data_IF_024833675156
#
_entry.id   IF_024833675156
#
_cell.length_a   1.000
_cell.length_b   1.000
_cell.length_c   1.000
_cell.angle_alpha   90.00
_cell.angle_beta   90.00
_cell.angle_gamma   90.00
#
_symmetry.space_group_name_H-M   'P 1'
#
loop_
_entity.id
_entity.type
_entity.pdbx_description
1 polymer ?
#
# COMPACT_ATOMS: atom_id res chain seq x y z
N UNK A 1 -11.82 0.12 11.83
CA UNK A 1 -11.63 -1.44 11.49
C UNK A 1 -10.52 -1.39 10.35
N UNK A 2 -9.33 -2.48 10.92
CA UNK A 2 -8.41 -2.64 9.71
C UNK A 2 -9.22 -4.11 9.17
N UNK A 3 -8.53 -4.01 7.95
CA UNK A 3 -8.46 -5.36 7.17
C UNK A 3 -9.57 -5.09 6.11
N UNK A 4 -10.47 -4.86 6.33
CA UNK A 4 -12.07 -4.98 5.55
C UNK A 4 -11.96 -4.60 4.12
N UNK A 5 -11.09 -3.23 3.83
CA UNK A 5 -11.35 -2.94 2.57
C UNK A 5 -9.95 -3.93 1.48
N UNK A 6 -9.23 -3.85 2.21
CA UNK A 6 -8.40 -5.25 1.43
C UNK A 6 -8.71 -6.65 1.62
N UNK A 7 -9.62 -7.10 2.52
CA UNK A 7 -9.88 -8.40 2.42
C UNK A 7 -10.90 -8.38 1.50
N UNK A 8 -12.08 -7.01 0.82
CA UNK A 8 -12.87 -7.43 0.00
C UNK A 8 -12.07 -7.32 -1.04
N UNK A 9 -11.40 -6.53 -1.33
CA UNK A 9 -10.30 -6.58 -2.98
C UNK A 9 -9.97 -7.68 -2.98
N UNK A 10 -8.87 -8.28 -2.27
CA UNK A 10 -8.73 -9.83 -2.49
C UNK A 10 -9.88 -10.70 -2.77
N UNK A 11 -11.00 -10.89 -2.08
CA UNK A 11 -11.90 -11.60 -2.31
C UNK A 11 -12.48 -11.64 -3.44
N UNK A 12 -12.87 -10.75 -4.14
CA UNK A 12 -13.22 -10.57 -4.91
C UNK A 12 -12.68 -10.24 -6.13
N UNK A 13 -11.15 -10.45 -5.88
CA UNK A 13 -9.95 -10.99 -7.33
C UNK A 13 -9.59 -11.80 -7.25
N UNK A 14 -9.91 -12.51 -6.69
CA UNK A 14 -9.80 -14.09 -6.47
C UNK A 14 -10.99 -15.00 -6.95
N UNK A 15 -12.19 -14.53 -6.57
CA UNK A 15 -13.43 -15.01 -7.87
C UNK A 15 -13.20 -14.27 -9.18
N UNK A 16 -13.23 -13.28 -9.55
CA UNK A 16 -13.32 -12.88 -10.71
C UNK A 16 -11.85 -13.28 -11.38
N UNK A 17 -10.60 -14.07 -10.72
CA UNK A 17 -9.92 -14.70 -11.69
C UNK A 17 -10.11 -16.36 -12.37
N UNK A 18 -11.57 -16.54 -11.86
CA UNK A 18 -11.92 -17.78 -12.09
C UNK A 18 -12.49 -17.35 -13.73
N UNK A 19 -12.85 -16.05 -14.38
CA UNK A 19 -13.67 -15.50 -15.74
C UNK A 19 -12.33 -14.66 -16.35
N UNK A 20 -11.29 -14.04 -15.60
CA UNK A 20 -10.59 -13.71 -16.45
C UNK A 20 -9.13 -13.20 -16.04
N UNK A 21 -8.15 -13.68 -16.68
CA UNK A 21 -6.57 -14.02 -16.37
C UNK A 21 -5.89 -12.78 -16.03
N UNK A 22 -6.60 -11.69 -15.80
CA UNK A 22 -6.07 -10.45 -15.27
C UNK A 22 -6.84 -9.41 -14.82
N UNK A 23 -6.83 -9.62 -13.26
CA UNK A 23 -7.98 -8.79 -12.86
C UNK A 23 -7.03 -7.64 -11.54
N UNK A 24 -7.77 -6.42 -11.57
CA UNK A 24 -7.52 -5.24 -10.59
C UNK A 24 -8.40 -5.16 -9.60
N UNK A 25 -8.36 -4.84 -8.45
CA UNK A 25 -9.88 -5.05 -8.04
C UNK A 25 -9.22 -3.79 -6.69
N UNK A 26 -9.87 -2.60 -6.92
CA UNK A 26 -9.46 -0.97 -6.33
C UNK A 26 -10.65 -0.94 -4.80
N UNK A 27 -10.75 -0.90 -3.92
CA UNK A 27 -11.27 -0.72 -2.56
C UNK A 27 -10.86 0.08 -1.75
N UNK A 28 -10.87 1.60 -2.95
CA UNK A 28 -10.63 2.35 -2.08
C UNK A 28 -8.86 2.84 -1.76
N UNK A 29 -8.01 2.84 -0.76
CA UNK A 29 -6.65 2.41 -0.81
C UNK A 29 -6.30 1.32 -0.95
N UNK A 30 -7.05 0.57 -1.10
CA UNK A 30 -6.78 -0.72 -1.02
C UNK A 30 -6.95 -1.48 -2.38
N UNK A 31 -6.01 -1.91 -2.90
CA UNK A 31 -5.79 -2.74 -4.16
C UNK A 31 -5.36 -4.16 -4.25
N UNK A 32 -6.07 -5.24 -4.69
CA UNK A 32 -5.84 -6.89 -5.22
C UNK A 32 -5.39 -6.81 -6.57
N UNK A 33 -4.16 -7.16 -7.11
CA UNK A 33 -3.85 -7.22 -8.49
C UNK A 33 -3.17 -8.47 -8.96
N UNK A 34 -3.86 -8.83 -10.63
CA UNK A 34 -2.87 -10.15 -10.82
C UNK A 34 -3.03 -10.00 -12.61
N UNK A 35 -1.53 -9.50 -13.63
CA UNK A 35 -1.74 -9.08 -14.74
C UNK A 35 -0.75 -9.95 -14.98
N UNK A 36 -0.71 -10.00 -16.56
CA UNK A 36 0.39 -10.60 -17.17
C UNK A 36 1.21 -9.51 -17.72
N UNK A 37 1.08 -8.31 -17.66
CA UNK A 37 1.96 -6.89 -18.48
C UNK A 37 2.30 -6.19 -16.70
N UNK A 38 3.92 -5.43 -16.64
CA UNK A 38 3.77 -4.83 -15.47
C UNK A 38 2.54 -3.54 -15.23
N UNK A 39 2.16 -3.54 -14.26
CA UNK A 39 1.21 -2.51 -13.73
C UNK A 39 2.41 -1.18 -12.74
N UNK A 40 1.55 0.04 -13.26
CA UNK A 40 1.95 1.11 -12.34
C UNK A 40 0.39 1.32 -11.59
N UNK A 41 1.26 1.43 -10.41
CA UNK A 41 0.06 1.83 -9.57
C UNK A 41 0.07 3.55 -8.60
N UNK A 42 -0.49 4.20 -8.92
CA UNK A 42 0.07 5.38 -8.54
C UNK A 42 -0.23 6.18 -7.13
N UNK A 43 0.69 6.64 -6.26
CA UNK A 43 0.79 6.76 -5.25
C UNK A 43 0.18 8.34 -4.81
N UNK A 44 -1.53 8.38 -4.44
CA UNK A 44 -2.03 9.53 -3.76
C UNK A 44 -1.55 9.32 -2.42
N UNK A 45 -1.24 10.75 -1.64
CA UNK A 45 -0.64 11.06 -1.07
C UNK A 45 -0.97 13.04 -0.28
N UNK A 46 -2.28 12.73 -0.96
CA UNK A 46 -3.20 14.09 -0.32
C UNK A 46 -2.18 15.90 -0.87
N UNK A 47 -2.52 16.23 0.07
CA UNK A 47 -1.43 17.76 -0.25
C UNK A 47 0.14 17.37 -0.12
N UNK A 48 0.26 16.07 0.18
CA UNK A 48 1.97 16.28 0.05
C UNK A 48 2.87 16.87 -1.36
N UNK A 49 3.33 17.27 -1.74
CA UNK A 49 3.95 17.60 -2.96
C UNK A 49 4.32 16.42 -3.63
N UNK A 50 4.92 15.23 -3.21
CA UNK A 50 5.03 14.22 -3.82
C UNK A 50 3.71 13.40 -4.25
N UNK A 51 2.47 13.65 -3.79
CA UNK A 51 1.10 12.74 -4.62
C UNK A 51 1.30 13.49 -5.86
N UNK A 52 0.94 11.81 -6.63
CA UNK A 52 0.82 12.07 -7.83
C UNK A 52 2.17 12.28 -8.61
N UNK A 53 3.19 12.10 -8.23
CA UNK A 53 4.19 12.08 -8.59
C UNK A 53 5.33 11.12 -8.86
N UNK A 54 4.57 10.24 -8.54
CA UNK A 54 5.19 8.64 -8.38
C UNK A 54 4.32 7.53 -8.21
N UNK A 55 4.86 6.83 -8.97
CA UNK A 55 4.31 4.88 -8.81
C UNK A 55 4.65 3.65 -8.17
N UNK A 56 4.38 2.72 -7.63
CA UNK A 56 4.97 1.43 -7.57
C UNK A 56 4.92 0.90 -8.72
N UNK A 57 5.69 0.41 -9.50
CA UNK A 57 5.66 -0.61 -10.54
C UNK A 57 5.80 -1.93 -10.56
N UNK A 58 4.77 -2.67 -10.59
CA UNK A 58 5.05 -4.28 -10.15
C UNK A 58 5.22 -4.84 -11.60
N UNK A 59 6.01 -5.76 -11.42
CA UNK A 59 6.11 -7.03 -12.97
C UNK A 59 5.46 -8.28 -12.42
N UNK A 60 4.73 -8.77 -13.76
CA UNK A 60 4.12 -9.67 -13.61
C UNK A 60 4.43 -10.92 -12.60
N UNK A 61 5.62 -11.15 -12.09
CA UNK A 61 6.62 -12.34 -11.73
C UNK A 61 5.89 -11.95 -10.32
N UNK A 62 5.56 -10.99 -9.81
CA UNK A 62 5.44 -10.16 -8.29
C UNK A 62 4.14 -10.53 -8.13
N UNK A 63 2.87 -10.61 -8.98
CA UNK A 63 1.82 -10.49 -8.71
C UNK A 63 1.61 -12.63 -8.69
N UNK A 64 0.01 -12.95 -8.30
CA UNK A 64 -0.64 -11.80 -7.11
C UNK A 64 -0.45 -11.37 -6.41
N UNK A 65 -0.85 -10.28 -5.84
CA UNK A 65 -0.52 -8.85 -4.54
C UNK A 65 -1.64 -8.17 -4.04
N UNK A 66 -1.24 -7.89 -3.05
CA UNK A 66 -2.08 -6.73 -2.55
C UNK A 66 -1.30 -5.64 -1.93
N UNK A 67 -1.78 -4.14 -2.12
CA UNK A 67 -0.89 -3.27 -2.23
C UNK A 67 -2.14 -2.24 -1.29
N UNK A 68 -1.95 -1.89 -0.19
CA UNK A 68 -3.06 -0.97 0.58
C UNK A 68 -2.31 -0.06 1.15
N UNK A 69 -3.37 1.17 1.20
CA UNK A 69 -2.78 2.35 2.12
C UNK A 69 -3.61 3.27 2.61
N UNK A 70 -3.12 3.30 3.92
CA UNK A 70 -3.66 3.99 4.93
C UNK A 70 -2.94 5.55 4.82
N UNK A 71 -3.87 6.68 4.74
CA UNK A 71 -3.59 8.23 5.38
C UNK A 71 -4.29 8.26 6.71
N UNK A 72 -3.48 9.51 6.90
CA UNK A 72 -3.97 10.21 8.37
C UNK A 72 -4.55 11.88 7.95
N UNK A 73 -4.22 11.71 6.43
CA UNK A 73 -4.35 13.17 5.89
C UNK A 73 -5.81 13.07 4.95
N UNK A 74 -6.20 12.18 4.64
CA UNK A 74 -6.72 11.62 3.12
C UNK A 74 -7.56 10.95 3.77
N UNK A 75 -9.02 11.09 2.62
CA UNK A 75 -10.19 9.75 3.16
C UNK A 75 -10.80 10.09 4.08
N UNK A 76 -11.78 9.46 4.44
CA UNK A 76 -13.11 9.11 5.23
C UNK A 76 -12.71 8.15 6.40
N UNK A 77 -11.66 7.43 6.08
CA UNK A 77 -11.30 6.11 7.36
C UNK A 77 -10.47 6.92 8.29
N UNK A 78 -11.07 6.84 9.49
CA UNK A 78 -10.43 6.68 10.70
C UNK A 78 -8.38 6.62 11.25
N UNK A 79 -8.02 7.54 10.78
CA UNK A 79 -6.22 7.41 11.11
C UNK A 79 -5.81 8.09 12.62
N UNK A 80 -5.15 7.32 12.84
CA UNK A 80 -4.51 8.29 14.87
C UNK A 80 -3.35 8.93 14.69
N UNK A 81 -2.46 8.33 13.38
CA UNK A 81 -1.26 9.06 12.77
C UNK A 81 -1.64 10.52 11.70
N UNK A 82 -0.56 10.71 11.53
CA UNK A 82 -0.77 12.08 10.43
C UNK A 82 0.53 11.63 9.19
N UNK A 83 0.81 10.49 9.02
CA UNK A 83 1.42 10.24 7.59
C UNK A 83 0.16 10.52 6.16
N UNK A 84 0.78 11.21 5.39
CA UNK A 84 -0.16 11.43 4.02
C UNK A 84 -0.01 10.26 3.27
N UNK A 85 0.68 9.19 3.58
CA UNK A 85 0.33 8.44 2.89
C UNK A 85 1.29 6.81 3.40
N UNK A 86 0.46 5.29 4.01
CA UNK A 86 1.20 5.00 4.11
C UNK A 86 1.26 3.17 3.30
N UNK A 87 1.60 2.86 1.84
CA UNK A 87 1.23 1.85 1.47
C UNK A 87 2.15 1.03 1.60
N UNK A 88 1.26 -0.04 1.93
CA UNK A 88 2.43 -1.86 2.25
C UNK A 88 1.72 -2.37 1.04
N UNK A 89 2.54 -3.18 0.79
CA UNK A 89 2.57 -4.30 0.05
C UNK A 89 3.02 -5.91 0.68
N UNK A 90 2.01 -6.50 -0.04
CA UNK A 90 1.87 -7.76 0.66
C UNK A 90 1.56 -9.18 -0.60
N UNK A 91 1.66 -9.90 -0.83
CA UNK A 91 0.85 -11.72 -1.17
C UNK A 91 -0.79 -11.74 -0.65
N UNK A 92 -1.27 -10.50 0.24
CA UNK A 92 -2.60 -10.60 1.01
C UNK A 92 -2.88 -9.45 0.79
N UNK A 93 -4.00 -8.39 0.33
CA UNK A 93 -4.46 -7.41 0.66
C UNK A 93 -5.08 -7.08 2.13
N UNK A 94 -5.36 -8.41 2.58
CA UNK A 94 -5.75 -8.06 4.16
C UNK A 94 -4.64 -7.98 4.94
N UNK A 95 -3.36 -8.86 4.77
CA UNK A 95 -1.99 -8.20 5.51
C UNK A 95 -1.82 -6.90 5.46
N UNK A 96 -1.92 -6.74 4.51
CA UNK A 96 -1.05 -5.27 4.11
C UNK A 96 -1.86 -3.86 4.25
N UNK A 97 -3.68 -4.15 4.45
CA UNK A 97 -4.46 -3.29 4.79
C UNK A 97 -3.87 -3.81 6.21
N UNK A 98 -3.85 -4.48 7.30
CA UNK A 98 -3.34 -4.07 8.54
C UNK A 98 -2.47 -3.46 8.67
N UNK A 99 -1.19 -3.87 7.88
CA UNK A 99 -0.24 -3.57 8.11
C UNK A 99 0.30 -1.78 8.16
N UNK A 100 -0.75 -1.50 6.79
CA UNK A 100 -0.61 -0.33 6.70
C UNK A 100 -1.58 0.96 7.39
N UNK A 101 -2.78 0.28 7.89
CA UNK A 101 -3.23 1.10 9.05
C UNK A 101 -2.31 0.72 10.56
N UNK A 102 -1.79 -0.37 11.03
CA UNK A 102 -1.11 -0.36 12.06
C UNK A 102 0.22 0.51 12.11
N UNK A 103 1.20 0.68 10.76
CA UNK A 103 1.97 1.56 10.78
C UNK A 103 1.76 3.36 10.60
N UNK A 104 0.46 3.21 9.80
CA UNK A 104 0.06 4.97 9.67
C UNK A 104 -0.22 5.57 11.05
N UNK A 105 -1.17 4.51 11.64
CA UNK A 105 -1.37 5.40 13.01
C UNK A 105 -0.03 5.49 14.15
N UNK A 106 1.53 5.02 13.87
CA UNK A 106 2.49 4.87 14.39
C UNK A 106 3.14 6.47 13.90
N UNK A 107 2.80 6.61 12.77
CA UNK A 107 4.04 8.13 12.60
C UNK A 107 2.47 8.95 12.51
N UNK A 108 3.88 10.20 13.52
CA UNK A 108 3.14 11.15 14.01
C UNK A 108 3.83 12.12 13.93
N UNK A 109 5.14 11.87 13.65
CA UNK A 109 6.05 13.25 13.20
C UNK A 109 7.30 12.20 11.96
N UNK A 110 8.27 13.25 11.68
CA UNK A 110 9.76 12.70 10.83
C UNK A 110 10.50 11.69 11.10
N UNK A 111 10.36 11.34 12.57
CA UNK A 111 11.16 10.56 14.06
C UNK A 111 10.46 9.14 13.98
N UNK A 112 9.30 8.82 13.29
CA UNK A 112 8.46 7.94 13.61
C UNK A 112 8.70 6.80 12.41
N UNK A 113 9.00 7.55 11.33
CA UNK A 113 9.02 6.58 10.15
C UNK A 113 9.84 5.40 10.12
N UNK A 114 12.01 5.73 11.00
CA UNK A 114 11.90 4.66 10.71
C UNK A 114 11.45 3.28 12.10
N UNK A 115 10.63 3.79 13.00
CA UNK A 115 9.82 2.53 13.84
C UNK A 115 9.08 1.77 12.15
N UNK A 116 7.94 2.57 11.47
CA UNK A 116 7.69 2.43 10.70
C UNK A 116 8.26 1.27 10.09
N UNK A 117 9.19 1.24 9.46
CA UNK A 117 10.37 0.90 8.47
C UNK A 117 10.96 -0.54 9.43
N UNK A 118 11.29 -0.24 10.81
CA UNK A 118 11.18 -1.51 11.57
C UNK A 118 10.16 -2.75 11.63
N UNK A 119 8.92 -2.14 11.46
CA UNK A 119 8.22 -2.84 11.36
C UNK A 119 8.03 -3.45 10.11
N UNK A 120 8.35 -2.70 9.56
CA UNK A 120 8.35 -3.79 8.09
C UNK A 120 9.44 -4.69 8.17
N UNK A 121 10.21 -4.74 8.53
CA UNK A 121 11.67 -4.99 8.36
C UNK A 121 11.59 -6.65 9.48
N UNK A 122 11.27 -6.67 10.74
CA UNK A 122 10.99 -7.38 11.56
C UNK A 122 9.68 -8.62 10.74
N UNK A 123 8.84 -7.86 10.00
CA UNK A 123 7.52 -8.85 9.63
C UNK A 123 7.61 -8.95 7.83
N UNK A 124 9.04 -9.22 7.61
CA UNK A 124 9.61 -9.06 6.32
C UNK A 124 9.40 -10.33 5.20
N UNK A 125 8.43 -11.28 6.31
CA UNK A 125 7.58 -12.35 5.27
C UNK A 125 6.02 -11.98 5.05
N UNK A 126 5.81 -11.23 5.87
CA UNK A 126 4.32 -10.61 5.27
C UNK A 126 4.28 -9.37 4.74
N UNK A 127 5.18 -8.53 4.72
CA UNK A 127 5.72 -6.91 4.27
C UNK A 127 6.85 -7.56 2.84
N UNK A 128 6.13 -7.42 1.71
CA UNK A 128 7.13 -7.17 0.56
C UNK A 128 7.93 -5.85 0.22
N UNK A 129 7.47 -4.82 0.90
CA UNK A 129 7.40 -3.68 0.56
C UNK A 129 6.34 -2.39 0.92
N UNK A 130 7.42 -1.62 1.94
CA UNK A 130 6.74 -0.16 2.34
C UNK A 130 7.16 1.14 1.59
N UNK A 131 6.18 2.16 1.70
CA UNK A 131 6.28 3.36 1.57
C UNK A 131 5.93 3.87 2.30
N UNK A 132 6.43 5.10 2.91
CA UNK A 132 5.68 6.14 3.93
C UNK A 132 6.56 7.43 3.14
N UNK A 133 5.06 8.03 3.09
CA UNK A 133 5.15 9.74 2.73
C UNK A 133 4.55 10.14 3.94
N UNK A 134 5.51 11.61 4.40
CA UNK A 134 5.24 12.22 5.40
C UNK A 134 5.82 13.26 5.20
N UNK A 135 4.49 14.40 4.79
CA UNK A 135 4.55 15.83 3.80
C UNK A 135 5.92 15.63 2.97
N UNK A 136 7.23 16.40 2.77
CA UNK A 136 8.08 16.32 1.70
C UNK A 136 9.09 14.79 1.89
N UNK A 137 8.58 13.97 3.07
CA UNK A 137 9.67 13.22 2.91
C UNK A 137 8.95 11.97 2.26
N UNK A 138 9.92 11.01 2.06
CA UNK A 138 9.77 9.65 1.50
C UNK A 138 10.53 8.77 1.68
N UNK A 139 9.93 7.58 2.46
CA UNK A 139 11.14 6.67 3.22
C UNK A 139 10.58 5.26 2.43
N UNK A 140 11.24 4.62 2.24
CA UNK A 140 10.90 3.31 1.74
C UNK A 140 11.27 1.56 1.98
N UNK A 141 11.11 1.02 1.77
CA UNK A 141 11.93 -0.55 2.60
C UNK A 141 11.56 -1.80 2.03
N UNK A 142 12.10 -2.86 1.43
CA UNK A 142 11.60 -3.75 0.89
C UNK A 142 11.82 -4.25 -0.77
N UNK A 143 11.16 -4.94 -1.44
CA UNK A 143 11.35 -5.23 -2.95
C UNK A 143 10.22 -3.73 -3.62
N UNK A 144 10.54 -2.88 -3.86
CA UNK A 144 9.35 -2.07 -4.17
C UNK A 144 10.51 -1.00 -5.61
N UNK A 145 9.84 -1.13 -6.41
CA UNK A 145 10.14 -0.05 -7.81
C UNK A 145 9.55 0.92 -7.68
N UNK A 146 10.02 2.58 -7.68
CA UNK A 146 9.05 3.42 -7.91
C UNK A 146 9.70 4.19 -8.99
N UNK A 147 8.75 4.74 -9.38
CA UNK A 147 8.87 5.54 -11.41
C UNK A 147 7.93 6.65 -10.88
N UNK A 148 8.46 7.43 -11.98
CA UNK A 148 7.42 8.86 -12.44
C UNK A 148 6.55 8.18 -12.72
N UNK A 149 5.34 9.07 -12.72
CA UNK A 149 4.01 9.33 -13.45
C UNK A 149 4.28 10.03 -14.85
#
# INVERSE_FOLDING_TARGET
MASVAGAIAEKVAIELLNHSSEVIVENGGDIYLSSLQPIKVGLYAGKSPLSMQLALEIDPDQMPLGICTSAGTVGPSLSFGSADAVCVVSRSAIVADAYATAIGNMIRSVQDIDKGIEVARRNCHDIIGLVIVFREYLAMWGGIKMVPI
#
